data_IF_637734754188
#
_entry.id   IF_637734754188
#
_cell.length_a   1.000
_cell.length_b   1.000
_cell.length_c   1.000
_cell.angle_alpha   90.00
_cell.angle_beta   90.00
_cell.angle_gamma   90.00
#
_symmetry.space_group_name_H-M   'P 1'
#
loop_
_entity.id
_entity.type
_entity.pdbx_description
1 polymer ?
#
# COMPACT_ATOMS: atom_id res chain seq x y z
N UNK A 1 -14.48 4.87 -23.77
CA UNK A 1 -13.02 4.28 -23.45
C UNK A 1 -13.00 2.68 -23.77
N UNK A 2 -11.87 2.34 -24.59
CA UNK A 2 -11.44 0.94 -24.09
C UNK A 2 -9.85 1.08 -23.76
N UNK A 3 -9.41 0.63 -22.52
CA UNK A 3 -8.08 0.95 -22.20
C UNK A 3 -7.57 -0.26 -23.29
N UNK A 4 -6.51 0.21 -23.14
CA UNK A 4 -5.27 -0.30 -24.03
C UNK A 4 -4.42 -1.38 -23.26
N UNK A 5 -4.11 -1.03 -21.73
CA UNK A 5 -3.11 -1.43 -20.51
C UNK A 5 -4.47 -1.90 -19.81
N UNK A 6 -3.67 -3.13 -18.90
CA UNK A 6 -4.06 -3.28 -17.78
C UNK A 6 -2.86 -3.86 -16.66
N UNK A 7 -2.64 -2.92 -15.03
CA UNK A 7 -1.50 -3.34 -14.61
C UNK A 7 -1.95 -3.64 -13.02
N UNK A 8 -2.00 -5.04 -13.06
CA UNK A 8 -2.02 -5.41 -11.72
C UNK A 8 -1.06 -5.79 -11.00
N UNK A 9 -1.05 -4.77 -9.59
CA UNK A 9 -0.35 -4.68 -8.62
C UNK A 9 -0.03 -5.51 -7.56
N UNK A 10 -0.20 -6.78 -7.98
CA UNK A 10 0.32 -7.69 -7.10
C UNK A 10 -0.71 -8.26 -6.47
N UNK A 11 -0.46 -9.52 -5.35
CA UNK A 11 -1.20 -10.08 -4.61
C UNK A 11 -2.45 -10.63 -5.25
N UNK A 12 -1.97 -11.50 -7.09
CA UNK A 12 -3.17 -11.74 -8.28
C UNK A 12 -3.74 -13.48 -7.48
N UNK A 13 -2.81 -13.85 -6.55
CA UNK A 13 -2.68 -15.23 -6.17
C UNK A 13 -3.18 -14.88 -4.23
N UNK A 14 -3.66 -15.95 -3.64
CA UNK A 14 -3.38 -15.80 -2.32
C UNK A 14 -2.32 -16.84 -1.51
N UNK A 15 -3.11 -17.76 -1.92
CA UNK A 15 -2.10 -18.96 -1.27
C UNK A 15 -0.34 -19.52 -1.43
N UNK A 16 0.23 -19.16 -0.74
CA UNK A 16 1.94 -19.22 -0.27
C UNK A 16 1.74 -20.86 0.78
N UNK A 17 2.85 -21.78 0.47
CA UNK A 17 3.60 -21.70 -0.74
C UNK A 17 3.00 -22.51 -2.16
N UNK A 18 1.88 -23.08 -1.46
CA UNK A 18 1.36 -23.66 -2.36
C UNK A 18 -0.15 -23.59 -3.08
N UNK A 19 0.22 -23.56 -4.80
CA UNK A 19 -1.12 -22.82 -5.01
C UNK A 19 -2.22 -24.02 -5.02
N UNK A 20 -3.46 -23.49 -4.84
CA UNK A 20 -4.54 -24.71 -4.61
C UNK A 20 -4.99 -25.02 -6.11
N UNK A 21 -5.96 -26.17 -6.09
CA UNK A 21 -6.42 -26.35 -7.49
C UNK A 21 -7.17 -25.53 -8.30
N UNK A 22 -8.00 -25.04 -6.98
CA UNK A 22 -8.71 -24.08 -7.73
C UNK A 22 -8.07 -22.27 -8.23
N UNK A 23 -6.59 -22.33 -7.68
CA UNK A 23 -6.03 -21.02 -8.27
C UNK A 23 -5.46 -21.67 -9.44
N UNK A 24 -5.25 -22.83 -9.19
CA UNK A 24 -4.66 -23.67 -10.52
C UNK A 24 -5.26 -23.07 -11.84
N UNK A 25 -6.83 -23.49 -11.87
CA UNK A 25 -7.62 -23.88 -13.00
C UNK A 25 -8.42 -21.82 -12.94
N UNK A 26 -8.70 -21.22 -11.83
CA UNK A 26 -9.53 -19.73 -11.73
C UNK A 26 -8.65 -18.95 -12.56
N UNK A 27 -6.68 -18.55 -11.91
CA UNK A 27 -6.40 -17.71 -12.31
C UNK A 27 -5.47 -17.39 -13.96
N UNK A 28 -4.99 -18.46 -14.08
CA UNK A 28 -4.50 -18.70 -15.95
C UNK A 28 -6.22 -18.11 -16.45
N UNK A 29 -7.38 -18.58 -16.62
CA UNK A 29 -8.64 -18.19 -16.79
C UNK A 29 -8.76 -17.07 -17.23
N UNK A 30 -8.88 -16.11 -15.33
CA UNK A 30 -8.80 -15.05 -15.07
C UNK A 30 -7.54 -13.78 -16.67
N UNK A 31 -6.24 -14.20 -16.00
CA UNK A 31 -5.57 -13.27 -16.88
C UNK A 31 -5.42 -13.76 -17.90
N UNK A 32 -5.66 -14.79 -18.68
CA UNK A 32 -6.07 -14.99 -20.10
C UNK A 32 -7.11 -14.39 -20.82
N UNK A 33 -8.41 -14.19 -19.66
CA UNK A 33 -9.41 -13.52 -20.14
C UNK A 33 -8.84 -12.29 -20.53
N UNK A 34 -8.30 -11.60 -19.70
CA UNK A 34 -8.12 -10.17 -19.53
C UNK A 34 -7.28 -9.83 -20.61
N UNK A 35 -6.14 -10.81 -21.15
CA UNK A 35 -5.40 -10.45 -22.37
C UNK A 35 -5.91 -10.99 -23.30
N UNK A 36 -7.00 -11.41 -23.84
CA UNK A 36 -7.80 -11.38 -24.69
C UNK A 36 -8.47 -10.08 -25.16
N UNK A 37 -8.33 -9.17 -24.50
CA UNK A 37 -9.14 -7.52 -24.49
C UNK A 37 -8.01 -6.96 -24.41
N UNK A 38 -6.97 -6.75 -23.92
CA UNK A 38 -6.10 -5.67 -23.85
C UNK A 38 -4.44 -6.70 -23.21
N UNK A 39 -3.54 -5.69 -23.18
CA UNK A 39 -2.26 -5.98 -22.30
C UNK A 39 -2.42 -6.06 -21.16
N UNK A 40 -1.59 -6.84 -20.28
CA UNK A 40 -1.49 -7.08 -19.17
C UNK A 40 0.16 -7.09 -18.45
N UNK A 41 0.00 -6.31 -17.79
CA UNK A 41 1.00 -6.05 -16.53
C UNK A 41 0.74 -6.39 -15.41
N UNK A 42 1.98 -7.19 -14.79
CA UNK A 42 1.67 -7.77 -13.18
C UNK A 42 2.84 -7.57 -12.56
N UNK A 43 2.91 -6.73 -11.42
CA UNK A 43 3.83 -6.62 -10.82
C UNK A 43 3.61 -7.37 -9.51
N UNK A 44 4.41 -8.32 -9.39
CA UNK A 44 4.48 -9.28 -8.82
C UNK A 44 3.96 -8.99 -6.66
N UNK A 45 3.62 -9.56 -6.15
CA UNK A 45 3.39 -9.08 -4.64
C UNK A 45 3.65 -9.99 -3.87
N UNK A 46 4.01 -10.13 -2.73
CA UNK A 46 4.67 -11.43 -2.00
C UNK A 46 4.16 -12.81 -1.96
N UNK A 47 2.89 -12.61 -2.46
CA UNK A 47 2.06 -13.69 -2.68
C UNK A 47 2.14 -14.51 -3.46
N UNK A 48 2.73 -13.64 -5.01
CA UNK A 48 2.20 -14.14 -6.75
C UNK A 48 3.80 -14.80 -6.42
N UNK A 49 4.32 -15.48 -5.67
CA UNK A 49 5.79 -16.69 -6.45
C UNK A 49 5.30 -18.00 -7.07
N UNK A 50 6.19 -18.01 -8.37
CA UNK A 50 5.82 -18.90 -8.83
C UNK A 50 4.51 -18.56 -10.02
N UNK A 51 4.07 -17.68 -9.92
CA UNK A 51 2.49 -17.07 -10.94
C UNK A 51 2.88 -17.19 -12.06
N UNK A 52 4.20 -17.01 -12.86
CA UNK A 52 4.49 -17.40 -14.68
C UNK A 52 4.42 -18.82 -14.77
N UNK A 53 4.06 -20.04 -13.79
CA UNK A 53 3.97 -20.89 -13.98
C UNK A 53 2.86 -21.47 -14.31
N UNK A 54 1.80 -20.42 -14.12
CA UNK A 54 -0.09 -21.06 -14.09
C UNK A 54 -0.28 -20.70 -15.18
N UNK A 55 0.27 -20.08 -16.12
CA UNK A 55 -0.57 -19.32 -17.48
C UNK A 55 0.04 -19.34 -18.51
N UNK A 56 -0.19 -19.45 -20.25
CA UNK A 56 0.56 -19.58 -20.86
C UNK A 56 1.19 -18.21 -21.38
N UNK A 57 2.37 -18.65 -21.41
CA UNK A 57 3.67 -17.45 -21.51
C UNK A 57 3.36 -16.51 -23.12
N UNK A 58 2.69 -17.33 -24.13
CA UNK A 58 2.44 -16.85 -25.73
C UNK A 58 1.21 -15.79 -25.37
N UNK A 59 0.12 -15.65 -24.32
CA UNK A 59 -0.17 -14.32 -24.31
C UNK A 59 -0.01 -12.91 -24.03
N UNK A 60 -0.87 -12.10 -24.36
CA UNK A 60 -0.43 -10.99 -24.28
C UNK A 60 -0.27 -10.31 -22.28
N UNK A 61 0.84 -11.05 -22.04
CA UNK A 61 0.84 -11.09 -20.57
C UNK A 61 2.41 -10.79 -20.01
N UNK A 62 2.71 -9.76 -19.41
CA UNK A 62 4.22 -9.17 -18.71
C UNK A 62 4.24 -8.83 -17.34
N UNK A 63 5.27 -9.94 -16.85
CA UNK A 63 5.12 -10.27 -15.16
C UNK A 63 6.58 -9.94 -15.28
N UNK A 64 6.81 -8.51 -14.80
CA UNK A 64 8.08 -7.80 -13.67
C UNK A 64 8.35 -7.89 -12.49
N UNK A 65 9.69 -7.40 -12.61
CA UNK A 65 10.36 -7.48 -11.52
C UNK A 65 9.83 -7.10 -9.80
N UNK A 66 9.97 -8.13 -8.94
CA UNK A 66 8.87 -7.59 -7.31
C UNK A 66 9.17 -6.69 -6.92
N UNK A 67 10.85 -5.71 -7.65
CA UNK A 67 11.15 -4.32 -7.52
C UNK A 67 10.19 -3.20 -8.39
N UNK A 68 9.30 -3.55 -9.00
CA UNK A 68 8.31 -2.87 -9.66
C UNK A 68 8.91 -2.51 -11.25
N UNK A 69 8.12 -1.79 -11.88
CA UNK A 69 8.57 -1.58 -13.30
C UNK A 69 8.31 -0.31 -13.82
N UNK A 70 8.78 0.40 -15.24
CA UNK A 70 8.41 1.76 -15.44
C UNK A 70 8.04 1.92 -16.78
N UNK A 71 6.03 2.16 -16.40
CA UNK A 71 5.50 1.80 -17.40
C UNK A 71 4.99 3.30 -18.02
N UNK A 72 4.76 3.57 -19.53
CA UNK A 72 4.08 5.13 -19.67
C UNK A 72 4.74 6.32 -19.02
N UNK A 73 5.81 6.30 -18.28
CA UNK A 73 6.53 7.59 -17.85
C UNK A 73 6.16 7.15 -15.92
N UNK A 74 5.21 6.19 -15.37
CA UNK A 74 4.92 6.28 -13.80
C UNK A 74 5.42 5.07 -13.57
N UNK A 75 6.27 5.22 -12.36
CA UNK A 75 6.64 4.20 -11.62
C UNK A 75 5.46 3.09 -10.94
N UNK A 76 5.81 1.60 -10.97
CA UNK A 76 4.91 0.79 -9.96
C UNK A 76 5.59 -0.15 -9.74
N UNK A 77 5.60 -0.06 -8.10
CA UNK A 77 6.05 -1.33 -7.42
C UNK A 77 4.89 -1.92 -6.22
N UNK A 78 4.54 -3.25 -5.98
CA UNK A 78 4.05 -3.47 -5.34
C UNK A 78 3.71 -3.03 -3.54
N UNK A 79 5.02 -2.98 -2.90
CA UNK A 79 5.19 -2.65 -1.69
C UNK A 79 5.66 -3.47 -0.71
N UNK A 80 5.58 -4.08 -0.53
CA UNK A 80 6.38 -5.64 0.33
C UNK A 80 8.07 -5.26 -0.09
N UNK A 81 8.39 -4.81 -1.45
CA UNK A 81 9.79 -4.65 -1.38
C UNK A 81 10.11 -3.27 -1.47
N UNK A 82 11.41 -2.80 -1.67
CA UNK A 82 11.87 -1.41 -1.97
C UNK A 82 12.01 -1.09 -3.44
N UNK A 83 11.52 -0.51 -4.02
CA UNK A 83 11.56 -0.09 -5.17
C UNK A 83 12.54 -0.51 -6.02
N UNK A 84 12.83 -0.62 -7.55
CA UNK A 84 14.12 -0.56 -8.58
C UNK A 84 14.92 1.11 -7.97
N UNK A 85 15.93 1.81 -8.27
CA UNK A 85 16.08 2.90 -8.01
C UNK A 85 15.45 3.34 -9.48
N UNK A 86 15.47 2.94 -10.93
CA UNK A 86 14.98 3.34 -11.66
C UNK A 86 13.22 4.13 -11.32
N UNK A 87 12.58 3.51 -11.01
CA UNK A 87 10.99 4.20 -10.29
C UNK A 87 11.70 5.25 -10.00
N UNK A 88 12.59 5.88 -9.12
CA UNK A 88 12.65 6.90 -8.41
C UNK A 88 12.91 8.39 -9.43
N UNK A 89 12.69 7.68 -10.52
CA UNK A 89 13.55 9.02 -11.85
C UNK A 89 12.01 9.31 -12.24
N UNK A 90 10.35 8.92 -12.02
CA UNK A 90 9.32 8.68 -12.37
C UNK A 90 8.65 10.06 -11.59
N UNK A 91 7.87 10.89 -12.13
CA UNK A 91 7.23 12.19 -11.56
C UNK A 91 6.10 11.59 -10.68
N UNK A 92 5.56 10.09 -11.28
CA UNK A 92 4.54 9.59 -10.00
C UNK A 92 5.20 8.35 -9.98
N UNK A 93 4.70 7.72 -8.56
CA UNK A 93 4.79 6.26 -8.35
C UNK A 93 3.68 5.77 -7.67
N UNK A 94 3.18 3.97 -8.22
CA UNK A 94 1.79 3.90 -7.75
C UNK A 94 2.05 2.34 -6.97
N UNK A 95 1.86 2.38 -5.81
CA UNK A 95 2.51 1.31 -4.41
C UNK A 95 1.06 0.58 -4.12
N UNK A 96 0.77 -0.60 -4.13
CA UNK A 96 -0.01 -1.47 -3.18
C UNK A 96 0.24 -1.67 -1.55
N UNK A 97 -0.08 -3.14 -1.00
CA UNK A 97 0.21 -4.21 -0.24
C UNK A 97 -0.06 -3.25 1.10
N UNK A 98 -0.49 -2.10 1.45
CA UNK A 98 -0.54 -1.70 2.78
C UNK A 98 -2.38 -1.88 3.06
N UNK A 99 -3.20 -1.74 1.86
CA UNK A 99 -4.63 -1.70 1.63
C UNK A 99 -5.01 -0.52 2.73
N UNK A 100 -4.51 0.85 2.33
CA UNK A 100 -5.03 1.87 3.12
C UNK A 100 -6.46 2.42 3.24
N UNK A 101 -6.40 2.46 4.74
CA UNK A 101 -8.25 2.52 5.21
C UNK A 101 -8.06 3.70 5.90
N UNK A 102 -9.22 4.43 6.16
CA UNK A 102 -9.51 5.42 7.59
C UNK A 102 -10.57 4.44 8.44
N UNK A 103 -10.17 4.30 9.70
CA UNK A 103 -11.21 4.91 10.93
C UNK A 103 -11.82 5.67 10.83
N UNK A 104 -12.81 5.89 11.28
CA UNK A 104 -14.03 6.63 11.28
C UNK A 104 -14.35 5.95 13.04
N UNK A 105 -14.42 7.02 13.76
CA UNK A 105 -15.40 6.66 15.26
C UNK A 105 -16.18 7.75 15.87
N UNK A 106 -17.23 7.17 16.54
CA UNK A 106 -17.93 8.17 17.25
C UNK A 106 -17.71 8.28 18.46
N UNK A 107 -18.42 9.58 18.92
CA UNK A 107 -18.60 9.43 20.54
C UNK A 107 -18.95 8.21 20.88
N UNK A 108 -19.99 7.56 20.58
CA UNK A 108 -20.04 6.36 21.71
C UNK A 108 -19.29 5.46 21.11
N UNK A 109 -18.34 5.22 20.63
CA UNK A 109 -17.15 4.13 20.05
C UNK A 109 -17.55 3.31 19.24
N UNK A 110 -18.66 3.80 18.46
CA UNK A 110 -18.73 2.69 17.20
C UNK A 110 -17.50 3.18 16.22
N UNK A 111 -17.56 2.41 15.19
CA UNK A 111 -16.74 2.68 14.33
C UNK A 111 -16.95 1.95 12.70
N UNK A 112 -16.63 3.13 11.99
CA UNK A 112 -17.01 2.30 10.25
C UNK A 112 -15.31 2.30 9.81
N UNK A 113 -14.60 1.55 8.47
CA UNK A 113 -13.85 1.41 8.29
C UNK A 113 -13.81 1.40 6.06
N UNK A 114 -13.39 2.92 6.08
CA UNK A 114 -13.44 3.33 4.91
C UNK A 114 -12.47 3.00 3.96
N UNK A 115 -12.02 2.32 2.52
CA UNK A 115 -10.56 1.79 1.81
C UNK A 115 -10.75 3.61 1.86
N UNK A 116 -9.08 4.25 1.52
CA UNK A 116 -8.93 5.55 1.14
C UNK A 116 -7.49 5.50 -0.18
N UNK A 117 -7.58 6.61 -0.71
CA UNK A 117 -6.33 6.73 -1.35
C UNK A 117 -4.93 7.65 -0.32
N UNK A 118 -4.11 7.17 -0.68
CA UNK A 118 -3.20 7.77 0.42
C UNK A 118 -2.16 8.56 -0.91
N UNK A 119 -1.89 9.64 -0.77
CA UNK A 119 -0.91 10.69 -1.26
C UNK A 119 0.00 11.28 -0.72
N UNK A 120 1.56 11.03 -1.08
CA UNK A 120 2.78 11.19 -0.22
C UNK A 120 3.79 11.57 -0.85
N UNK A 121 5.18 11.52 -0.30
CA UNK A 121 6.24 11.21 -1.38
C UNK A 121 7.49 10.36 -0.18
N UNK A 122 8.42 10.13 -0.31
CA UNK A 122 9.56 9.91 -0.04
C UNK A 122 10.26 10.37 0.90
N UNK A 123 10.60 10.05 1.71
CA UNK A 123 11.29 10.99 2.17
C UNK A 123 13.11 10.27 2.42
N UNK A 124 13.39 11.73 1.73
CA UNK A 124 14.82 11.80 1.13
C UNK A 124 15.91 11.15 1.67
N UNK A 125 16.17 11.48 3.32
CA UNK A 125 16.79 11.24 4.68
C UNK A 125 17.31 9.68 4.39
N UNK A 126 16.12 8.99 4.65
CA UNK A 126 15.79 7.63 5.11
C UNK A 126 16.19 6.87 3.22
N UNK A 127 16.21 7.77 2.40
CA UNK A 127 16.30 7.02 0.70
C UNK A 127 17.69 7.47 0.37
N UNK A 128 18.42 7.98 1.05
CA UNK A 128 20.04 8.61 1.11
C UNK A 128 20.72 7.05 1.78
N UNK A 129 20.22 7.14 3.10
CA UNK A 129 20.66 6.00 3.62
C UNK A 129 20.09 4.35 2.95
N UNK A 130 19.18 4.22 2.16
CA UNK A 130 19.28 3.15 1.61
C UNK A 130 19.72 2.82 0.18
N UNK A 131 19.70 4.12 -0.83
CA UNK A 131 20.32 4.03 -1.98
C UNK A 131 20.91 4.93 -1.84
N UNK A 132 22.26 4.59 -1.07
CA UNK A 132 23.68 5.28 -0.85
C UNK A 132 24.26 5.26 -2.28
N UNK A 133 24.59 4.99 -3.51
CA UNK A 133 24.85 5.30 -4.42
C UNK A 133 24.01 5.94 -5.36
N UNK A 134 22.72 6.49 -4.88
CA UNK A 134 21.78 7.43 -6.21
C UNK A 134 22.61 8.59 -5.86
N UNK A 135 22.75 9.72 -7.26
CA UNK A 135 22.70 10.99 -6.83
C UNK A 135 21.43 11.65 -7.22
N UNK A 136 20.57 11.52 -5.74
CA UNK A 136 19.55 12.60 -5.65
C UNK A 136 19.30 14.08 -5.94
N UNK A 137 20.50 14.98 -6.45
CA UNK A 137 20.76 15.85 -7.66
C UNK A 137 20.52 15.74 -8.62
N UNK A 138 20.65 14.56 -9.23
CA UNK A 138 20.63 14.28 -10.76
C UNK A 138 19.11 14.32 -11.21
N UNK A 139 18.36 14.88 -11.94
CA UNK A 139 16.98 14.69 -12.13
C UNK A 139 16.82 12.92 -13.01
N UNK A 140 17.95 12.29 -14.03
CA UNK A 140 18.04 11.26 -14.29
C UNK A 140 17.70 10.27 -13.56
N UNK A 141 17.70 10.15 -12.21
CA UNK A 141 17.76 9.34 -11.00
C UNK A 141 16.98 9.75 -10.05
N UNK A 142 16.22 11.38 -9.64
CA UNK A 142 15.40 11.32 -9.04
C UNK A 142 14.71 12.77 -9.28
N UNK A 143 13.54 12.17 -9.00
CA UNK A 143 12.90 14.19 -9.50
C UNK A 143 11.41 14.08 -8.62
N UNK A 144 11.82 13.17 -7.08
CA UNK A 144 11.01 13.89 -5.69
C UNK A 144 9.73 13.82 -6.02
N UNK A 145 9.26 12.40 -6.66
CA UNK A 145 8.05 11.45 -6.98
C UNK A 145 7.35 11.92 -5.68
N UNK A 146 5.78 11.93 -6.57
CA UNK A 146 4.91 11.37 -5.96
C UNK A 146 4.09 10.20 -5.37
N UNK A 147 3.85 9.49 -4.69
CA UNK A 147 4.16 8.15 -4.12
C UNK A 147 1.74 8.59 -4.22
N UNK A 148 1.35 7.24 -4.87
CA UNK A 148 0.52 7.03 -4.39
C UNK A 148 0.28 5.66 -3.81
N UNK A 149 -0.87 5.41 -2.77
CA UNK A 149 -0.75 4.13 -2.07
C UNK A 149 -2.66 3.82 -2.47
N UNK A 150 -2.40 2.90 -3.20
CA UNK A 150 -3.86 2.03 -3.75
C UNK A 150 -4.61 1.80 -3.12
N UNK A 151 -6.11 1.48 -2.35
CA UNK A 151 -6.35 0.61 -1.62
C UNK A 151 -6.34 -1.07 -1.65
N UNK A 152 -7.18 -1.90 -1.57
CA UNK A 152 -7.37 -3.02 -2.15
C UNK A 152 -8.43 -3.02 -3.11
N UNK A 153 -8.45 -3.64 -4.34
CA UNK A 153 -9.36 -4.03 -5.11
C UNK A 153 -10.80 -4.83 -4.50
N UNK A 154 -10.66 -5.39 -4.02
CA UNK A 154 -11.55 -7.05 -3.05
C UNK A 154 -11.90 -5.99 -2.01
N UNK A 155 -13.12 -6.11 -1.62
CA UNK A 155 -13.86 -5.58 -0.50
C UNK A 155 -13.52 -6.33 0.84
N UNK A 156 -13.37 -7.97 -0.09
CA UNK A 156 -13.30 -9.14 1.69
C UNK A 156 -11.54 -8.66 1.87
N UNK A 157 -10.87 -7.57 1.47
CA UNK A 157 -9.50 -7.53 1.62
C UNK A 157 -9.56 -6.47 3.01
N UNK A 158 -8.98 -7.20 3.86
CA UNK A 158 -9.07 -5.87 5.25
C UNK A 158 -7.54 -5.19 4.78
N UNK A 159 -7.11 -3.60 5.83
CA UNK A 159 -7.03 -2.70 5.44
C UNK A 159 -6.77 -2.08 6.34
N UNK A 160 -5.00 -1.36 6.55
CA UNK A 160 -4.74 -0.65 7.79
C UNK A 160 -5.53 0.81 7.56
N UNK A 161 -5.27 0.81 8.79
CA UNK A 161 -6.61 2.42 9.30
C UNK A 161 -5.14 3.51 9.51
N UNK A 162 -5.20 3.62 8.40
CA UNK A 162 -3.59 4.98 8.08
C UNK A 162 -3.71 6.09 9.17
N UNK A 163 -4.85 6.55 9.90
CA UNK A 163 -5.69 7.51 11.02
C UNK A 163 -5.09 6.71 12.02
N UNK A 164 -5.09 5.64 12.72
CA UNK A 164 -4.51 4.98 13.79
C UNK A 164 -3.45 4.41 13.68
N UNK A 165 -2.45 4.31 12.90
CA UNK A 165 -1.71 3.39 12.53
C UNK A 165 -0.54 4.17 12.76
N UNK A 166 0.88 3.67 13.29
CA UNK A 166 2.13 4.18 13.40
C UNK A 166 2.96 3.88 12.29
N UNK A 167 4.38 4.55 12.01
CA UNK A 167 4.93 3.68 11.29
C UNK A 167 5.41 2.48 10.88
N UNK A 168 5.41 1.68 11.98
CA UNK A 168 6.29 0.74 12.26
C UNK A 168 5.12 -0.62 11.71
N UNK A 169 3.53 0.25 11.99
CA UNK A 169 2.65 -0.79 11.77
C UNK A 169 2.14 -0.88 10.16
N UNK A 170 2.76 0.23 9.61
CA UNK A 170 2.65 -0.25 7.95
C UNK A 170 3.57 -1.18 7.24
N UNK A 171 2.90 -1.70 6.41
CA UNK A 171 3.60 -3.12 5.52
C UNK A 171 4.78 -2.83 4.24
N UNK A 172 6.07 -3.25 4.53
CA UNK A 172 6.74 -2.95 3.56
C UNK A 172 7.84 -2.22 3.76
N UNK A 173 9.09 -2.45 3.40
CA UNK A 173 10.22 -1.76 3.55
C UNK A 173 10.24 -0.04 3.82
N UNK A 174 9.45 0.45 2.20
CA UNK A 174 9.65 1.44 2.18
C UNK A 174 8.87 3.01 3.36
N UNK A 175 7.85 1.73 4.05
CA UNK A 175 6.67 2.02 4.91
C UNK A 175 7.87 2.21 6.07
N UNK A 176 7.48 0.32 6.50
CA UNK A 176 7.83 0.49 8.25
C UNK A 176 9.25 1.33 8.78
N UNK A 177 10.73 1.30 7.55
CA UNK A 177 11.24 2.66 7.85
C UNK A 177 11.31 4.01 8.30
N UNK A 178 10.08 4.62 7.66
CA UNK A 178 10.02 5.85 7.68
C UNK A 178 10.44 6.30 6.30
N UNK A 179 10.79 5.52 5.70
CA UNK A 179 10.95 6.04 4.03
C UNK A 179 9.91 6.98 3.36
N UNK A 180 8.59 7.02 4.07
CA UNK A 180 7.82 7.56 3.51
C UNK A 180 7.32 9.49 4.46
N UNK A 181 6.69 10.18 3.73
CA UNK A 181 6.46 11.42 5.11
C UNK A 181 4.88 10.95 5.31
N UNK A 182 5.18 10.30 6.31
CA UNK A 182 3.54 9.39 6.82
C UNK A 182 2.66 10.75 6.89
N UNK A 183 2.95 11.46 8.17
CA UNK A 183 2.36 12.63 8.64
C UNK A 183 1.74 14.04 7.48
N UNK A 184 2.72 14.22 6.34
CA UNK A 184 2.37 14.96 5.63
C UNK A 184 1.17 14.29 4.54
N UNK A 185 0.70 12.92 4.35
CA UNK A 185 0.08 12.53 3.72
C UNK A 185 -1.02 12.91 3.43
N UNK A 186 -1.54 13.00 1.83
CA UNK A 186 -3.01 13.64 1.50
C UNK A 186 -4.13 12.21 1.68
N UNK A 187 -5.06 12.53 2.20
CA UNK A 187 -5.91 11.43 2.36
C UNK A 187 -7.55 11.31 1.39
N UNK A 188 -7.73 10.19 0.98
CA UNK A 188 -8.93 10.73 -0.36
C UNK A 188 -10.04 9.40 0.15
N UNK A 189 -11.34 9.55 0.00
CA UNK A 189 -11.73 8.36 -0.03
C UNK A 189 -12.28 7.87 -1.52
N UNK A 190 -12.60 6.78 -1.96
CA UNK A 190 -13.16 5.96 -3.18
C UNK A 190 -13.99 7.00 -3.93
N UNK A 191 -14.69 7.86 -3.46
CA UNK A 191 -15.67 9.05 -3.91
C UNK A 191 -15.02 9.88 -4.50
N UNK A 192 -13.70 10.46 -4.05
CA UNK A 192 -12.98 11.58 -4.32
C UNK A 192 -13.09 12.56 -2.98
N UNK A 193 -13.75 12.13 -2.05
CA UNK A 193 -14.38 13.13 -0.97
C UNK A 193 -12.09 12.63 -0.54
N UNK A 194 -11.38 14.42 -0.49
CA UNK A 194 -10.31 14.78 0.44
C UNK A 194 -10.28 15.03 2.01
N UNK A 195 -10.59 14.38 2.37
CA UNK A 195 -10.29 14.40 4.06
C UNK A 195 -9.34 15.16 4.60
N UNK A 196 -8.40 15.57 3.88
CA UNK A 196 -6.82 16.33 4.42
C UNK A 196 -5.67 15.50 4.85
N UNK A 197 -4.86 16.62 5.09
CA UNK A 197 -3.27 15.55 5.64
C UNK A 197 -3.98 15.11 6.97
N UNK A 198 -2.86 13.80 6.57
CA UNK A 198 -3.23 12.27 8.08
C UNK A 198 -3.20 13.00 9.31
N UNK A 199 -1.65 13.48 9.44
CA UNK A 199 -1.53 14.26 11.01
C UNK A 199 -2.42 15.49 11.13
N UNK A 200 -3.42 15.82 10.44
CA UNK A 200 -4.51 16.55 10.98
C UNK A 200 -6.12 15.29 11.35
N UNK A 201 -6.26 14.10 10.82
CA UNK A 201 -7.19 13.43 10.89
C UNK A 201 -6.79 11.78 11.58
N UNK A 202 -5.41 12.01 12.51
CA UNK A 202 -5.33 11.36 13.19
C UNK A 202 -5.82 10.94 14.41
N UNK A 203 -6.66 10.09 14.94
CA UNK A 203 -7.42 9.82 16.33
C UNK A 203 -6.17 10.42 17.49
N UNK A 204 -6.48 11.53 17.81
CA UNK A 204 -6.01 12.30 19.22
C UNK A 204 -5.86 10.81 20.06
N UNK A 205 -5.14 10.80 20.80
CA UNK A 205 -4.96 9.95 22.04
C UNK A 205 -5.81 9.90 23.15
N UNK A 206 -6.64 11.68 23.07
CA UNK A 206 -7.71 11.46 23.82
C UNK A 206 -9.15 10.71 23.75
N UNK A 207 -9.41 10.15 22.50
CA UNK A 207 -10.35 9.36 22.69
C UNK A 207 -10.01 8.51 22.85
N UNK A 208 -9.51 8.36 23.74
CA UNK A 208 -9.38 6.79 25.00
C UNK A 208 -10.63 7.26 26.10
N UNK A 209 -11.66 6.87 25.74
CA UNK A 209 -12.69 6.78 26.99
C UNK A 209 -11.89 6.50 28.13
N UNK A 210 -12.62 7.50 29.03
CA UNK A 210 -11.77 7.02 30.30
C UNK A 210 -12.54 6.23 30.82
N UNK A 211 -11.08 5.14 31.26
CA UNK A 211 -11.32 4.04 31.52
C UNK A 211 -11.93 4.36 33.10
N UNK A 212 -13.31 3.78 33.48
CA UNK A 212 -13.73 4.41 34.92
C UNK A 212 -13.05 2.86 36.13
N UNK A 213 -12.37 2.33 35.07
CA UNK A 213 -11.42 1.02 35.96
C UNK A 213 -9.94 1.25 36.18
N UNK A 214 -9.57 2.51 35.82
CA UNK A 214 -7.75 3.17 36.53
C UNK A 214 -8.19 4.34 37.82
N UNK A 215 -9.31 4.85 37.93
CA UNK A 215 -9.64 5.50 38.86
C UNK A 215 -9.35 5.11 40.01
N UNK A 216 -10.21 3.49 40.06
CA UNK A 216 -10.40 2.78 41.52
C UNK A 216 -9.54 1.92 41.98
N UNK A 217 -8.10 2.01 40.66
CA UNK A 217 -7.10 1.44 41.65
C UNK A 217 -5.90 2.44 42.23
N UNK A 218 -6.60 3.77 41.52
CA UNK A 218 -5.65 4.78 42.36
C UNK A 218 -5.96 5.25 43.24
N UNK A 219 -7.50 4.80 44.30
CA UNK A 219 -8.02 5.29 45.31
C UNK A 219 -7.63 4.17 46.41
N UNK A 220 -7.55 2.69 46.13
CA UNK A 220 -7.24 1.32 46.98
C UNK A 220 -5.57 1.80 46.90
N UNK A 221 -4.75 2.60 46.48
CA UNK A 221 -3.34 2.47 47.12
C UNK A 221 -3.25 3.93 48.00
N UNK A 222 -4.16 4.59 48.68
CA UNK A 222 -4.22 5.67 49.33
C UNK A 222 -4.74 5.22 50.49
N UNK A 223 -5.03 4.07 50.80
CA UNK A 223 -6.16 3.75 51.93
C UNK A 223 -5.05 2.87 52.65
N UNK A 224 -4.16 2.20 52.74
CA UNK A 224 -3.06 1.59 53.60
C UNK A 224 -2.00 2.18 54.27
N UNK A 225 -2.55 3.31 55.18
CA UNK A 225 -0.99 3.40 55.93
C UNK A 225 -1.73 2.22 57.38
#
# INVERSE_FOLDING_TARGET
NSPDRVILLGDVKHNVPQVSWQEKDEIPCFLETLAEHTHVDIIPGNHDGGLELLFNRQKDITVHSARGALIDGVGYFHGHTWPAPEILAASYVVTAHNHPTVRFTDVFGYSIVEPAWIRTKFNLEVLKGHFGNLNFENPAQWVDPELFVIPAFNELCGGIPFNESTQEELLGPAFSSGGIKLEASEVYLLDGTRLGLLRNIRKLQYTRVRNKNMDRRRKSSKGST
#
